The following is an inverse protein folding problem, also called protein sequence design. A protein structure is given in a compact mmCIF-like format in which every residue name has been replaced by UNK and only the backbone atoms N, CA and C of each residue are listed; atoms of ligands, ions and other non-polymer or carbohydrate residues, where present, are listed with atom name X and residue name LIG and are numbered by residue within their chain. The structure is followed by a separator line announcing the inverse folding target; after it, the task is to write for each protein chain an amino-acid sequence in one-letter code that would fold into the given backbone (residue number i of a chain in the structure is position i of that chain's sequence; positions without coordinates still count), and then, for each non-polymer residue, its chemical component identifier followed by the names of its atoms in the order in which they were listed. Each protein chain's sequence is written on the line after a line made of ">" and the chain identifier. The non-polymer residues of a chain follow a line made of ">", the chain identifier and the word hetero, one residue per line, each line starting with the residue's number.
data_IF_787148300320
#
_entry.id   IF_787148300320
#
_cell.length_a   1.000
_cell.length_b   1.000
_cell.length_c   1.000
_cell.angle_alpha   90.00
_cell.angle_beta   90.00
_cell.angle_gamma   90.00
#
_symmetry.space_group_name_H-M   'P 1'
#
loop_
_entity.id
_entity.type
_entity.pdbx_description
1 polymer ?
#
# COMPACT_ATOMS: atom_id res chain seq x y z
N UNK A 1 4.79 21.36 29.43
CA UNK A 1 4.40 21.42 28.47
C UNK A 1 3.60 20.15 28.73
N UNK A 2 2.33 20.03 28.26
CA UNK A 2 0.88 19.41 28.92
C UNK A 2 1.00 18.46 28.07
N UNK A 3 1.21 17.16 28.38
CA UNK A 3 0.95 15.68 27.71
C UNK A 3 -0.42 15.84 27.08
N UNK A 4 -0.26 15.78 25.70
CA UNK A 4 -1.36 15.44 25.29
C UNK A 4 -2.55 14.07 25.23
N UNK A 5 -3.24 14.08 26.18
CA UNK A 5 -4.25 12.93 26.64
C UNK A 5 -4.77 12.55 25.84
N UNK A 6 -4.43 12.08 24.51
CA UNK A 6 -5.08 10.94 23.23
C UNK A 6 -6.21 10.08 23.56
N UNK A 7 -6.17 10.19 24.97
CA UNK A 7 -6.97 8.94 25.45
C UNK A 7 -8.70 9.36 25.48
N UNK A 8 -8.73 11.09 25.72
CA UNK A 8 -9.62 12.01 26.05
C UNK A 8 -10.08 12.44 25.22
N UNK A 9 -9.65 11.99 23.68
CA UNK A 9 -10.20 13.34 22.31
C UNK A 9 -11.68 12.47 22.17
N UNK A 10 -12.12 13.75 21.75
CA UNK A 10 -13.49 13.04 21.39
C UNK A 10 -12.92 11.74 19.71
N UNK A 11 -13.26 10.55 18.87
CA UNK A 11 -13.39 10.12 17.88
C UNK A 11 -13.25 10.88 17.10
N UNK A 12 -12.11 10.90 15.94
CA UNK A 12 -12.43 11.94 15.06
C UNK A 12 -12.47 10.89 13.82
N UNK A 13 -13.93 11.12 13.52
CA UNK A 13 -14.38 9.79 12.04
C UNK A 13 -13.43 9.85 10.67
N UNK A 14 -13.47 8.89 10.33
CA UNK A 14 -13.16 9.11 8.85
C UNK A 14 -13.92 9.31 7.95
N UNK A 15 -14.21 9.79 6.64
CA UNK A 15 -15.03 9.93 5.85
C UNK A 15 -15.64 8.82 5.41
N UNK A 16 -15.09 7.57 5.03
CA UNK A 16 -15.07 6.37 4.87
C UNK A 16 -14.88 5.23 5.86
N UNK A 17 -15.62 4.11 5.75
CA UNK A 17 -14.75 2.79 6.64
C UNK A 17 -14.11 2.35 5.61
N UNK A 18 -12.47 1.65 6.46
CA UNK A 18 -11.48 1.00 5.72
C UNK A 18 -11.55 -0.16 6.36
N UNK A 19 -11.49 -1.08 5.69
CA UNK A 19 -10.85 -2.96 6.30
C UNK A 19 -9.45 -3.30 5.64
N UNK A 20 -8.97 -3.59 6.80
CA UNK A 20 -7.27 -4.09 6.61
C UNK A 20 -7.57 -5.28 6.38
N UNK A 21 -7.17 -6.28 5.42
CA UNK A 21 -7.13 -7.62 4.86
C UNK A 21 -5.41 -8.39 4.86
N UNK A 22 -5.12 -9.54 5.36
CA UNK A 22 -4.24 -10.55 5.09
C UNK A 22 -4.78 -11.06 3.54
N UNK A 23 -3.36 -10.83 2.67
CA UNK A 23 -3.50 -12.19 1.70
C UNK A 23 -2.67 -12.91 2.35
N UNK A 24 -3.26 -14.19 1.83
CA UNK A 24 -2.22 -15.41 2.01
C UNK A 24 -2.53 -16.29 1.00
N UNK A 25 -1.69 -17.57 0.59
CA UNK A 25 -2.32 -18.47 -0.49
C UNK A 25 -3.31 -19.20 -0.44
N UNK A 26 -4.01 -19.24 -1.83
CA UNK A 26 -5.12 -20.44 -1.52
C UNK A 26 -4.73 -21.52 -0.75
N UNK A 27 -6.05 -22.32 -0.37
CA UNK A 27 -6.00 -23.45 0.07
C UNK A 27 -6.33 -24.31 -0.96
N UNK A 28 -5.93 -25.39 -1.38
CA UNK A 28 -5.74 -26.36 -2.91
C UNK A 28 -6.49 -25.95 -3.67
N UNK A 29 -5.87 -24.65 -3.80
CA UNK A 29 -6.47 -23.84 -5.25
C UNK A 29 -8.50 -23.03 -4.91
N UNK A 30 -8.81 -23.36 -3.80
CA UNK A 30 -9.35 -22.80 -3.32
C UNK A 30 -9.14 -21.40 -2.57
N UNK A 31 -9.49 -19.87 -3.62
CA UNK A 31 -9.48 -18.50 -3.67
C UNK A 31 -10.45 -18.33 -2.43
N UNK A 32 -11.23 -18.33 -2.47
CA UNK A 32 -12.26 -18.33 -1.36
C UNK A 32 -12.18 -17.51 0.05
N UNK A 33 -10.93 -18.29 0.56
CA UNK A 33 -10.25 -17.81 1.98
C UNK A 33 -9.08 -17.16 2.04
N UNK A 34 -8.56 -17.20 0.64
CA UNK A 34 -7.23 -16.44 0.65
C UNK A 34 -7.11 -14.61 0.89
N UNK A 35 -7.93 -13.94 0.84
CA UNK A 35 -8.50 -12.85 1.15
C UNK A 35 -9.33 -12.39 2.66
N UNK A 36 -8.49 -12.35 3.96
CA UNK A 36 -8.90 -12.49 5.20
C UNK A 36 -9.15 -11.36 5.83
N UNK A 37 -10.00 -10.25 6.05
CA UNK A 37 -10.87 -9.48 6.95
C UNK A 37 -9.77 -9.52 8.20
N UNK A 38 -9.06 -8.30 8.44
CA UNK A 38 -8.58 -8.51 9.88
C UNK A 38 -9.67 -6.96 11.15
N UNK A 39 -9.02 -6.00 10.91
CA UNK A 39 -10.49 -5.26 11.09
C UNK A 39 -10.89 -4.35 10.52
N UNK A 40 -12.06 -3.27 10.63
CA UNK A 40 -12.41 -2.20 10.50
C UNK A 40 -12.28 -0.88 11.70
N UNK A 41 -11.70 -0.07 10.32
CA UNK A 41 -11.58 1.31 11.02
C UNK A 41 -12.26 2.24 10.25
N UNK A 42 -12.78 3.42 11.52
CA UNK A 42 -13.98 4.71 11.01
C UNK A 42 -13.03 5.80 11.71
N UNK A 43 -12.24 5.44 12.70
CA UNK A 43 -11.76 6.55 13.43
C UNK A 43 -10.39 6.82 12.85
N UNK A 44 -9.62 8.16 13.00
CA UNK A 44 -8.66 8.21 13.07
C UNK A 44 -7.87 7.10 13.75
N UNK A 45 -8.45 7.53 15.65
CA UNK A 45 -8.07 6.61 16.63
C UNK A 45 -7.62 5.17 16.37
N UNK A 46 -8.96 5.12 15.52
CA UNK A 46 -8.86 3.19 15.32
C UNK A 46 -7.99 2.72 14.43
N UNK A 47 -7.60 3.77 13.46
CA UNK A 47 -6.69 3.37 12.34
C UNK A 47 -5.02 3.42 12.56
N UNK A 48 -5.01 4.52 13.77
CA UNK A 48 -3.71 4.52 14.48
C UNK A 48 -3.61 3.24 15.14
N UNK A 49 -4.24 2.67 15.84
CA UNK A 49 -4.36 1.77 16.89
C UNK A 49 -4.33 0.12 15.42
N UNK A 50 -4.72 0.24 15.06
CA UNK A 50 -4.60 -1.04 13.97
C UNK A 50 -3.60 -1.26 13.71
N UNK A 51 -3.04 0.40 12.75
CA UNK A 51 -1.58 0.30 12.67
C UNK A 51 -0.43 0.11 13.84
N UNK A 52 -0.24 0.46 14.83
CA UNK A 52 0.48 0.53 15.82
C UNK A 52 0.60 -1.13 16.39
N UNK A 53 -0.34 -2.11 15.97
CA UNK A 53 -0.84 -3.47 16.82
C UNK A 53 -0.54 -4.48 15.20
N UNK A 54 0.06 -4.15 14.04
CA UNK A 54 0.14 -4.60 12.90
C UNK A 54 1.48 -5.09 13.18
N UNK A 55 1.80 -5.85 12.97
CA UNK A 55 3.23 -6.49 13.48
C UNK A 55 4.34 -6.39 11.96
N UNK A 56 4.24 -5.12 11.37
CA UNK A 56 4.24 -4.90 9.90
C UNK A 56 6.05 -5.58 10.11
N UNK A 57 6.59 -5.26 10.75
CA UNK A 57 8.59 -5.74 10.80
C UNK A 57 9.05 -7.45 10.48
N UNK A 58 7.22 -7.78 11.51
CA UNK A 58 7.64 -9.38 11.62
C UNK A 58 7.04 -10.14 10.05
N UNK A 59 5.81 -9.49 9.49
CA UNK A 59 5.32 -9.91 8.68
C UNK A 59 5.94 -9.77 6.99
N UNK A 60 6.79 -8.38 6.93
CA UNK A 60 7.39 -8.02 5.65
C UNK A 60 8.93 -8.63 6.28
N UNK A 61 9.31 -8.93 6.29
CA UNK A 61 10.73 -9.37 6.06
C UNK A 61 11.68 -9.80 4.98
N UNK A 62 13.00 -9.03 5.02
CA UNK A 62 13.52 -9.74 3.78
C UNK A 62 14.27 -11.22 3.65
N UNK A 63 14.44 -11.63 4.81
CA UNK A 63 14.54 -13.29 4.91
C UNK A 63 13.75 -14.21 4.83
N UNK A 64 12.38 -14.42 5.11
CA UNK A 64 11.29 -15.47 5.11
C UNK A 64 10.02 -14.47 5.01
N UNK A 65 8.83 -15.37 4.67
CA UNK A 65 7.49 -15.23 4.80
C UNK A 65 7.37 -14.66 6.26
N UNK A 66 6.44 -13.80 6.56
CA UNK A 66 5.82 -13.22 8.05
C UNK A 66 4.30 -14.40 7.66
N UNK A 67 3.77 -14.92 9.22
CA UNK A 67 2.86 -15.57 9.31
C UNK A 67 1.96 -14.54 9.96
N UNK A 68 0.88 -14.69 9.55
CA UNK A 68 -0.70 -14.04 10.65
C UNK A 68 -1.77 -15.19 10.41
N UNK A 69 -2.49 -15.23 11.81
CA UNK A 69 -3.61 -16.38 12.38
C UNK A 69 -2.93 -17.91 11.83
N UNK A 70 -1.51 -17.94 11.87
CA UNK A 70 -0.85 -19.04 11.29
C UNK A 70 -0.64 -19.19 10.22
N UNK A 71 -1.23 -19.00 9.00
CA UNK A 71 -1.08 -18.99 7.63
C UNK A 71 -0.01 -18.38 7.16
N UNK A 72 0.89 -18.14 6.64
CA UNK A 72 2.43 -17.15 5.39
C UNK A 72 1.20 -16.28 4.86
N UNK A 73 1.64 -14.73 4.56
CA UNK A 73 1.24 -14.29 3.87
C UNK A 73 1.68 -13.69 3.14
N UNK A 74 0.88 -13.51 1.86
CA UNK A 74 1.49 -12.96 0.48
C UNK A 74 1.15 -11.24 0.31
N UNK A 75 0.52 -11.01 1.17
CA UNK A 75 0.58 -8.97 1.65
C UNK A 75 -0.44 -9.00 2.08
N UNK A 76 -0.71 -7.87 2.22
CA UNK A 76 -1.58 -6.79 3.22
C UNK A 76 -2.04 -5.31 2.62
N UNK A 77 -3.28 -5.69 2.77
CA UNK A 77 -4.20 -4.84 1.75
C UNK A 77 -5.19 -4.06 2.83
N UNK A 78 -5.50 -2.58 2.35
CA UNK A 78 -6.30 -1.90 3.15
C UNK A 78 -7.30 -1.12 1.92
N UNK A 79 -8.25 -1.78 2.26
CA UNK A 79 -9.58 -1.13 1.16
C UNK A 79 -10.52 -0.21 2.10
N UNK A 80 -11.54 0.21 1.15
CA UNK A 80 -12.59 1.13 1.63
C UNK A 80 -13.50 -0.86 1.91
N UNK A 81 -14.31 -0.49 2.88
CA UNK A 81 -14.86 -1.81 3.54
C UNK A 81 -16.37 -2.20 2.84
N UNK A 82 -16.74 -1.38 1.81
CA UNK A 82 -17.85 -1.73 0.98
C UNK A 82 -17.69 -2.03 -0.52
N UNK A 83 -15.84 -2.28 -0.64
CA UNK A 83 -15.20 -2.93 -1.89
C UNK A 83 -14.32 -4.12 -1.54
N UNK A 84 -14.55 -5.31 -2.12
CA UNK A 84 -13.71 -6.32 -1.93
C UNK A 84 -12.46 -6.12 -2.94
N UNK A 85 -10.91 -6.31 -1.99
CA UNK A 85 -9.60 -6.58 -2.48
C UNK A 85 -10.00 -7.26 -3.80
N UNK A 86 -11.04 -7.75 -4.68
CA UNK A 86 -11.01 -8.90 -5.30
C UNK A 86 -11.42 -8.39 -7.03
N UNK A 87 -10.51 -8.90 -7.92
CA UNK A 87 -10.70 -8.57 -9.28
C UNK A 87 -12.14 -8.57 -9.96
N UNK A 88 -12.89 -9.62 -9.39
CA UNK A 88 -14.29 -9.74 -9.42
C UNK A 88 -15.20 -8.20 -9.38
N UNK A 89 -14.63 -7.59 -8.14
CA UNK A 89 -15.43 -6.31 -7.71
C UNK A 89 -16.06 -5.82 -8.08
N UNK A 90 -17.43 -5.10 -9.00
CA UNK A 90 -17.22 -3.93 -9.69
C UNK A 90 -16.98 -2.94 -9.34
N UNK A 91 -16.20 -2.52 -8.46
CA UNK A 91 -15.83 -1.20 -8.17
C UNK A 91 -14.43 -0.85 -8.82
N UNK A 92 -13.53 -2.59 -8.50
CA UNK A 92 -12.12 -1.93 -8.89
C UNK A 92 -12.15 -1.76 -10.56
N UNK A 93 -11.22 -1.07 -10.85
CA UNK A 93 -10.61 -1.11 -12.39
C UNK A 93 -9.85 -2.39 -12.93
N UNK A 94 -10.16 -3.65 -13.06
CA UNK A 94 -9.69 -4.24 -13.70
C UNK A 94 -8.38 -4.09 -14.16
N UNK A 95 -8.31 -3.34 -15.08
CA UNK A 95 -6.84 -2.77 -16.18
C UNK A 95 -6.01 -1.73 -15.36
N UNK A 96 -6.73 -1.32 -14.35
CA UNK A 96 -5.47 -0.45 -13.68
C UNK A 96 -5.03 -0.52 -12.42
N UNK A 97 -4.36 -1.37 -12.14
CA UNK A 97 -3.77 -1.20 -10.75
C UNK A 97 -2.27 -0.95 -11.23
N UNK A 98 -2.06 0.73 -10.77
CA UNK A 98 -0.63 1.18 -10.63
C UNK A 98 0.08 0.73 -9.27
N UNK A 99 1.65 0.55 -9.84
CA UNK A 99 2.48 0.28 -9.32
C UNK A 99 3.45 1.26 -8.20
N UNK A 100 3.22 1.43 -7.18
CA UNK A 100 3.58 3.21 -6.53
C UNK A 100 5.24 2.42 -6.63
N UNK A 101 5.32 1.41 -6.25
CA UNK A 101 6.99 1.43 -5.78
C UNK A 101 7.26 -0.15 -5.95
N UNK A 102 8.20 -0.57 -6.45
CA UNK A 102 8.82 -1.49 -6.37
C UNK A 102 10.09 -1.82 -5.33
N UNK A 103 10.14 -2.55 -4.65
CA UNK A 103 11.75 -2.47 -3.27
C UNK A 103 12.31 -4.20 -2.99
N UNK A 104 13.47 -4.04 -2.96
CA UNK A 104 14.04 -5.04 -2.58
C UNK A 104 14.09 -5.17 -0.75
N UNK A 105 13.71 -3.64 -0.11
CA UNK A 105 13.66 -3.44 0.88
C UNK A 105 12.40 -3.54 1.37
N UNK A 106 11.73 -3.78 2.34
CA UNK A 106 10.47 -4.24 3.83
C UNK A 106 10.27 -2.70 3.92
N UNK A 107 11.27 -2.55 4.59
CA UNK A 107 11.13 -1.06 5.31
C UNK A 107 10.60 -0.06 4.28
N UNK A 108 11.33 0.08 3.34
CA UNK A 108 11.05 1.28 2.39
C UNK A 108 9.85 1.25 1.71
N UNK A 109 9.17 0.06 1.41
CA UNK A 109 7.70 -0.57 0.92
C UNK A 109 7.05 0.26 2.29
N UNK A 110 7.24 -0.30 2.98
CA UNK A 110 6.23 0.16 4.32
C UNK A 110 5.61 1.65 4.49
N UNK A 111 6.97 2.67 4.61
CA UNK A 111 7.28 4.13 4.86
C UNK A 111 6.65 4.68 3.47
N UNK A 112 6.41 4.13 2.25
CA UNK A 112 5.48 4.55 1.02
C UNK A 112 4.27 4.16 1.26
N UNK A 113 3.98 2.88 1.60
CA UNK A 113 2.29 2.59 2.32
C UNK A 113 1.73 2.85 2.78
N UNK A 114 2.57 3.63 4.32
CA UNK A 114 2.01 4.22 5.55
C UNK A 114 1.83 6.03 4.40
N UNK A 115 2.63 6.62 4.02
CA UNK A 115 2.26 7.35 3.09
C UNK A 115 0.98 7.54 2.16
N UNK A 116 0.99 6.69 1.50
CA UNK A 116 -0.14 6.31 0.57
C UNK A 116 -1.75 6.45 1.47
N UNK A 117 -1.72 5.39 2.73
CA UNK A 117 -2.90 5.06 3.92
C UNK A 117 -3.13 6.43 4.52
N UNK A 118 -2.46 7.30 4.82
CA UNK A 118 -2.18 8.97 5.72
C UNK A 118 -3.44 9.44 4.27
N UNK A 119 -2.93 9.74 3.21
CA UNK A 119 -3.55 10.40 1.96
C UNK A 119 -4.75 9.81 1.78
N UNK A 120 -5.31 8.79 2.13
CA UNK A 120 -6.48 8.08 1.78
C UNK A 120 -7.57 8.21 2.89
N UNK A 121 -7.08 7.95 4.18
CA UNK A 121 -8.01 8.16 5.24
C UNK A 121 -8.17 9.67 5.14
N UNK A 122 -7.07 10.98 5.29
CA UNK A 122 -6.93 12.08 5.44
C UNK A 122 -8.13 13.12 4.02
N UNK A 123 -8.32 12.55 3.30
CA UNK A 123 -9.40 13.07 2.46
C UNK A 123 -9.15 14.37 2.15
N UNK A 124 -7.64 15.03 2.06
CA UNK A 124 -6.81 15.96 1.48
C UNK A 124 -6.70 16.29 -0.03
N UNK A 125 -7.63 16.84 -0.72
CA UNK A 125 -6.99 17.12 -1.93
C UNK A 125 -5.76 17.36 -2.12
N UNK A 126 -5.36 17.19 -4.02
CA UNK A 126 -4.46 17.82 -4.04
C UNK A 126 -4.55 19.35 -4.56
N UNK A 127 -3.56 19.57 -5.18
CA UNK A 127 -3.62 20.90 -6.00
C UNK A 127 -4.76 21.38 -6.48
N UNK A 128 -5.40 20.49 -7.31
CA UNK A 128 -6.17 20.69 -8.17
C UNK A 128 -7.76 20.06 -7.61
N UNK A 129 -7.69 19.69 -6.55
CA UNK A 129 -8.77 19.89 -5.40
C UNK A 129 -9.33 17.77 -5.91
N UNK A 130 -8.17 17.39 -6.53
CA UNK A 130 -8.84 15.68 -6.33
C UNK A 130 -8.02 14.65 -5.08
N UNK A 131 -9.14 14.48 -4.87
CA UNK A 131 -8.94 13.51 -3.33
C UNK A 131 -8.44 12.12 -4.09
N UNK A 132 -7.24 11.23 -3.27
CA UNK A 132 -7.02 9.81 -3.30
C UNK A 132 -8.05 9.02 -3.38
N UNK A 133 -9.27 9.47 -2.02
CA UNK A 133 -10.18 8.49 -1.73
C UNK A 133 -10.90 8.22 -2.63
N UNK A 134 -11.28 9.06 -3.45
CA UNK A 134 -12.36 9.88 -4.60
C UNK A 134 -12.26 9.30 -6.00
N UNK A 135 -10.46 8.42 -6.21
CA UNK A 135 -9.93 7.64 -7.33
C UNK A 135 -9.75 6.30 -6.98
N UNK A 136 -9.20 5.83 -5.58
CA UNK A 136 -8.74 4.83 -5.42
C UNK A 136 -9.86 3.93 -4.44
N UNK A 137 -9.71 2.72 -4.54
CA UNK A 137 -10.73 1.84 -3.34
C UNK A 137 -9.87 1.02 -2.91
N UNK A 138 -8.69 1.32 -3.02
CA UNK A 138 -7.95 0.47 -1.96
C UNK A 138 -6.16 0.59 -2.43
N UNK A 139 -5.46 0.23 -1.20
CA UNK A 139 -3.88 0.07 -1.63
C UNK A 139 -3.64 -1.47 -0.89
N UNK A 140 -2.47 -1.93 -1.55
CA UNK A 140 -1.68 -3.51 -0.68
C UNK A 140 -0.43 -3.23 -1.12
N UNK A 141 0.36 -3.83 -0.28
CA UNK A 141 1.48 -4.47 -0.04
C UNK A 141 1.87 -5.94 -0.70
N UNK A 142 1.94 -6.43 -1.85
CA UNK A 142 2.52 -7.37 -2.34
C UNK A 142 3.91 -8.13 -1.85
N UNK A 143 3.95 -9.26 -1.61
CA UNK A 143 5.50 -9.85 -1.02
C UNK A 143 5.44 -11.06 -2.48
N UNK A 144 6.49 -10.56 -2.80
CA UNK A 144 7.10 -12.00 -4.09
C UNK A 144 8.33 -12.44 -3.76
N UNK A 145 8.83 -13.46 -3.56
CA UNK A 145 10.08 -14.51 -3.13
C UNK A 145 10.24 -14.44 -4.42
N UNK A 146 11.89 -14.31 -4.20
CA UNK A 146 12.70 -14.21 -4.66
C UNK A 146 13.52 -15.43 -5.11
N UNK A 147 13.85 -15.15 -6.60
CA UNK A 147 14.29 -16.52 -7.25
C UNK A 147 16.15 -17.18 -6.50
N UNK A 148 15.71 -18.02 -6.62
CA UNK A 148 17.54 -18.37 -5.62
C UNK A 148 18.65 -17.65 -5.71
N UNK A 149 18.84 -16.66 -6.91
CA UNK A 149 19.34 -15.36 -7.51
C UNK A 149 19.16 -14.36 -6.88
N UNK A 150 17.89 -13.96 -6.30
CA UNK A 150 17.17 -12.50 -6.20
C UNK A 150 16.66 -12.52 -5.30
N UNK A 151 16.77 -11.62 -4.04
CA UNK A 151 16.43 -11.64 -2.63
C UNK A 151 14.59 -11.72 -2.86
N UNK A 152 14.19 -11.53 -1.66
CA UNK A 152 12.60 -10.87 -2.22
C UNK A 152 11.86 -9.86 -2.63
N UNK A 153 10.89 -8.93 -2.68
CA UNK A 153 10.56 -7.92 -3.34
C UNK A 153 9.31 -7.70 -3.01
N UNK A 154 9.36 -6.49 -2.60
CA UNK A 154 7.78 -6.14 -2.09
C UNK A 154 7.47 -5.17 -3.38
N UNK A 155 6.16 -5.00 -3.78
CA UNK A 155 5.25 -4.26 -4.04
C UNK A 155 4.25 -3.52 -3.77
N UNK A 156 3.99 -2.31 -3.94
CA UNK A 156 3.06 -1.26 -3.50
C UNK A 156 2.02 -1.16 -4.24
N UNK A 157 0.63 -1.52 -4.25
CA UNK A 157 -0.03 -1.09 -5.49
C UNK A 157 -1.42 0.17 -4.76
N UNK A 158 -1.70 0.58 -6.25
CA UNK A 158 -2.84 1.03 -5.88
C UNK A 158 -4.16 0.65 -6.46
N UNK A 159 -5.46 0.25 -6.01
CA UNK A 159 -6.45 -0.17 -6.85
C UNK A 159 -7.34 1.18 -6.99
N UNK A 160 -7.69 1.11 -8.59
CA UNK A 160 -8.07 2.35 -9.26
C UNK A 160 -9.58 1.80 -8.78
N UNK A 161 -10.54 2.80 -8.92
CA UNK A 161 -11.85 2.89 -8.87
C UNK A 161 -12.44 3.05 -10.17
N UNK A 162 -13.39 1.81 -10.25
CA UNK A 162 -13.86 2.29 -12.10
C UNK A 162 -14.30 2.82 -12.38
N UNK A 163 -14.13 3.80 -13.43
CA UNK A 163 -14.84 4.84 -14.34
C UNK A 163 -13.85 5.98 -13.80
N UNK A 164 -12.72 5.93 -13.01
CA UNK A 164 -11.90 7.08 -12.93
C UNK A 164 -11.33 7.62 -14.21
N UNK A 165 -11.18 8.61 -14.25
CA UNK A 165 -10.22 9.19 -15.60
C UNK A 165 -8.74 9.02 -15.97
N UNK A 166 -7.90 8.85 -16.59
CA UNK A 166 -6.99 8.38 -16.56
C UNK A 166 -5.55 9.29 -16.29
N UNK A 167 -6.46 10.98 -16.24
CA UNK A 167 -5.70 12.23 -16.26
C UNK A 167 -5.74 12.07 -14.53
N UNK A 168 -7.22 11.84 -13.80
CA UNK A 168 -6.88 11.75 -12.21
C UNK A 168 -5.65 11.08 -11.70
N UNK A 169 -5.45 10.09 -12.30
CA UNK A 169 -5.02 9.00 -11.24
C UNK A 169 -2.71 8.95 -11.53
N UNK A 170 -2.81 9.42 -13.05
CA UNK A 170 -1.22 9.93 -13.07
C UNK A 170 -0.74 11.09 -12.67
N UNK A 171 -1.46 11.99 -12.86
CA UNK A 171 -0.89 13.15 -11.98
C UNK A 171 -0.69 12.99 -10.77
N UNK A 172 -1.43 12.55 -9.93
CA UNK A 172 -1.72 11.98 -8.13
C UNK A 172 -0.52 10.77 -7.92
N UNK A 173 0.10 9.97 -9.19
CA UNK A 173 1.07 8.95 -8.54
C UNK A 173 2.54 10.06 -9.08
N UNK A 174 2.39 10.47 -10.10
CA UNK A 174 3.66 11.24 -10.50
C UNK A 174 3.94 12.34 -9.73
N UNK A 175 3.17 13.01 -8.47
CA UNK A 175 3.71 14.35 -8.35
C UNK A 175 3.68 14.40 -6.31
N UNK A 176 2.93 13.30 -6.18
CA UNK A 176 2.79 13.21 -4.53
C UNK A 176 3.75 12.18 -4.08
N UNK A 177 3.94 11.16 -5.26
CA UNK A 177 4.79 9.95 -4.37
C UNK A 177 6.33 10.03 -4.94
N UNK A 178 6.43 11.06 -5.71
CA UNK A 178 7.69 11.63 -6.24
C UNK A 178 8.57 12.62 -5.29
N UNK A 179 7.40 12.96 -4.62
CA UNK A 179 8.56 14.31 -3.31
C UNK A 179 9.33 13.26 -2.52
N UNK A 180 8.81 11.87 -2.21
CA UNK A 180 9.65 11.16 -1.41
C UNK A 180 10.12 10.24 -1.52
N UNK A 181 10.54 10.05 -3.47
CA UNK A 181 11.39 9.32 -4.22
C UNK A 181 12.62 9.49 -3.68
N UNK A 182 13.35 8.82 -3.01
CA UNK A 182 15.17 8.99 -3.21
C UNK A 182 15.45 9.05 -4.52
N UNK A 183 16.80 9.95 -5.00
CA UNK A 183 16.85 9.72 -6.34
C UNK A 183 17.41 8.03 -6.29
N UNK A 184 16.63 7.28 -7.51
CA UNK A 184 17.25 5.76 -7.97
C UNK A 184 19.06 5.95 -8.42
N UNK A 185 19.42 5.38 -7.48
CA UNK A 185 21.16 5.58 -7.05
C UNK A 185 21.66 4.43 -8.13
N UNK A 186 21.16 3.93 -8.94
CA UNK A 186 21.10 3.40 -10.23
C UNK A 186 21.37 4.46 -11.49
N UNK A 187 20.87 5.87 -11.64
CA UNK A 187 21.09 6.27 -12.65
C UNK A 187 23.14 7.17 -12.66
N UNK A 188 23.50 7.00 -11.39
CA UNK A 188 24.62 7.46 -11.22
C UNK A 188 25.86 6.73 -11.42
N UNK A 189 25.56 5.23 -12.01
CA UNK A 189 26.69 4.46 -12.48
C UNK A 189 26.95 4.56 -13.90
N UNK A 190 25.90 4.93 -14.48
CA UNK A 190 25.59 4.66 -15.99
C UNK A 190 26.59 6.04 -16.73
N UNK A 191 27.34 6.64 -16.17
CA UNK A 191 28.11 7.55 -16.97
C UNK A 191 29.66 7.96 -17.00
N UNK A 192 29.80 6.75 -17.00
CA UNK A 192 31.39 6.40 -17.51
C UNK A 192 32.28 5.89 -18.76
N UNK A 193 32.74 6.61 -19.78
CA UNK A 193 33.79 6.32 -20.69
C UNK A 193 33.58 5.80 -21.53
N UNK A 194 33.34 6.35 -22.60
CA UNK A 194 33.76 5.78 -24.09
C UNK A 194 34.73 7.22 -24.93
N UNK A 195 35.75 6.82 -24.06
CA UNK A 195 37.04 7.36 -24.62
C UNK A 195 37.39 6.72 -26.26
N UNK A 196 37.49 7.30 -27.00
CA UNK A 196 37.70 6.81 -27.95
C UNK A 196 39.91 6.58 -28.41
N UNK A 197 40.73 5.77 -28.46
CA UNK A 197 41.14 5.78 -29.44
C UNK A 197 41.84 5.27 -30.75
N UNK A 198 41.96 5.65 -31.57
CA UNK A 198 42.88 5.83 -32.72
C UNK A 198 42.88 4.65 -33.59
#
# INVERSE_FOLDING_TARGET
>A
MGELNLAESEPLPLEHAWTLYAHTPPIAGDYSGAIVPLCTVQTVQEFWGAWNHLPLSELLRDDRVGTLTGRNIEGIGFFRSDVRPEWEDAANDKERILCLRRSSSAAAVVEEWKTVLVNLISGWPDARGVRLDDVVNGTRIMIKPGSRFAGWSYKCELWVRTGTSQNGINNYADKQLRINAAPDERRARGGGGRGGCG
#
